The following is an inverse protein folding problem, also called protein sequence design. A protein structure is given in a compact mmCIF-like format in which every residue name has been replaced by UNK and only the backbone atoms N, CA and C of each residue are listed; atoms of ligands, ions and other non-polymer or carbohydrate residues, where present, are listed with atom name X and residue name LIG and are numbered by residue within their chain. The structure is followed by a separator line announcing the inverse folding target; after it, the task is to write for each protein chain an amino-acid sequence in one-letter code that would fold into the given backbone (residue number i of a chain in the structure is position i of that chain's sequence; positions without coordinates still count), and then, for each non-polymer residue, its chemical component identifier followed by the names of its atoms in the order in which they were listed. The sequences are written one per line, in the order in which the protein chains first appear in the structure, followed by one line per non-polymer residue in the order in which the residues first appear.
data_IF_364627205338
#
_entry.id   IF_364627205338
#
_cell.length_a   1.000
_cell.length_b   1.000
_cell.length_c   1.000
_cell.angle_alpha   90.00
_cell.angle_beta   90.00
_cell.angle_gamma   90.00
#
_symmetry.space_group_name_H-M   'P 1'
#
loop_
_entity.id
_entity.type
_entity.pdbx_description
1 polymer ?
#
# COMPACT_ATOMS: atom_id res chain seq x y z
N UNK A 1 -9.91 13.01 -9.77
CA UNK A 1 -8.92 12.32 -9.27
C UNK A 1 -8.80 11.88 -7.28
N UNK A 2 -9.24 10.84 -6.71
CA UNK A 2 -9.24 10.86 -5.07
C UNK A 2 -7.80 10.99 -4.61
N UNK A 3 -8.09 11.88 -3.94
CA UNK A 3 -6.48 12.01 -3.12
C UNK A 3 -6.75 11.59 -1.50
N UNK A 4 -5.96 10.83 -0.98
CA UNK A 4 -6.20 10.48 0.41
C UNK A 4 -6.52 11.15 1.18
N UNK A 5 -7.79 10.84 1.54
CA UNK A 5 -8.41 12.12 2.67
C UNK A 5 -7.26 12.28 4.15
N UNK A 6 -7.64 13.71 4.40
CA UNK A 6 -6.64 14.07 5.66
C UNK A 6 -7.40 12.91 6.64
N UNK A 7 -7.83 12.59 7.15
CA UNK A 7 -8.29 11.63 7.92
C UNK A 7 -7.76 10.43 7.90
N UNK A 8 -7.28 10.05 6.74
CA UNK A 8 -6.59 8.67 6.30
C UNK A 8 -5.25 8.71 6.47
N UNK A 9 -4.67 10.07 6.21
CA UNK A 9 -3.63 10.70 6.05
C UNK A 9 -2.58 10.85 7.22
N UNK A 10 -3.35 11.62 8.70
CA UNK A 10 -3.49 11.26 9.61
C UNK A 10 -3.08 10.10 10.53
N UNK A 11 -4.37 8.78 10.26
CA UNK A 11 -4.31 7.90 10.74
C UNK A 11 -2.88 6.82 10.04
N UNK A 12 -2.64 7.31 8.85
CA UNK A 12 -1.54 6.72 8.46
C UNK A 12 0.08 6.66 8.54
N UNK A 13 0.00 7.94 9.58
CA UNK A 13 1.54 8.65 10.66
C UNK A 13 1.15 8.02 11.32
N UNK A 14 -0.13 8.00 12.05
CA UNK A 14 0.15 7.50 13.66
C UNK A 14 -0.65 6.14 13.29
N UNK A 15 0.07 5.24 12.62
CA UNK A 15 -0.61 3.97 12.26
C UNK A 15 0.81 2.78 13.23
N UNK A 16 0.24 1.87 13.83
CA UNK A 16 0.71 0.61 14.48
C UNK A 16 1.34 -0.27 13.99
N UNK A 17 2.62 -0.61 13.80
CA UNK A 17 3.11 -2.00 13.78
C UNK A 17 2.90 -2.33 11.93
N UNK A 18 2.85 -3.48 11.58
CA UNK A 18 2.85 -3.44 9.81
C UNK A 18 1.64 -3.24 9.26
N UNK A 19 1.66 -3.39 8.05
CA UNK A 19 0.50 -3.01 7.18
C UNK A 19 -0.17 -4.36 6.30
N UNK A 20 -1.70 -4.98 6.18
CA UNK A 20 -1.53 -5.89 5.33
C UNK A 20 -2.01 -5.39 3.98
N UNK A 21 -1.03 -6.00 3.04
CA UNK A 21 -1.37 -5.39 1.86
C UNK A 21 -1.80 -6.69 1.09
N UNK A 22 -3.27 -6.87 0.74
CA UNK A 22 -4.22 -8.34 0.15
C UNK A 22 -4.16 -7.81 -1.44
N UNK A 23 -3.90 -8.84 -1.87
CA UNK A 23 -3.93 -8.78 -3.89
C UNK A 23 -4.78 -10.03 -4.06
N UNK A 24 -4.96 -10.27 -5.13
CA UNK A 24 -5.77 -11.53 -5.97
C UNK A 24 -4.83 -12.10 -7.08
N UNK A 25 -4.92 -12.80 -7.12
CA UNK A 25 -4.49 -13.75 -8.29
C UNK A 25 -5.59 -13.78 -9.35
N UNK A 26 -4.98 -14.26 -10.94
CA UNK A 26 -6.13 -14.33 -11.94
C UNK A 26 -7.58 -15.60 -11.48
N UNK A 27 -7.11 -16.53 -10.73
CA UNK A 27 -8.24 -17.32 -10.77
C UNK A 27 -9.48 -16.66 -8.73
N UNK A 28 -8.87 -15.32 -9.01
CA UNK A 28 -10.09 -14.74 -7.81
C UNK A 28 -9.31 -14.93 -6.53
N UNK A 29 -8.38 -16.04 -6.14
CA UNK A 29 -7.78 -16.87 -5.10
C UNK A 29 -7.24 -15.16 -4.36
N UNK A 30 -6.90 -14.67 -2.79
CA UNK A 30 -6.32 -13.63 -2.58
C UNK A 30 -5.09 -14.30 -1.80
N UNK A 31 -4.37 -13.22 -1.94
CA UNK A 31 -2.80 -13.56 -1.68
C UNK A 31 -3.02 -11.86 -0.41
N UNK A 32 -2.69 -12.51 0.97
CA UNK A 32 -2.29 -11.30 2.09
C UNK A 32 -1.07 -11.48 2.52
N UNK A 33 -0.10 -10.35 2.66
CA UNK A 33 1.34 -9.95 3.29
C UNK A 33 1.40 -9.19 4.08
N UNK A 34 2.32 -9.42 5.36
CA UNK A 34 2.89 -7.93 6.20
C UNK A 34 3.59 -7.07 5.68
N UNK A 35 3.45 -6.19 5.86
CA UNK A 35 4.75 -4.97 5.18
C UNK A 35 4.99 -3.84 6.25
N UNK A 36 6.47 -3.92 6.69
CA UNK A 36 6.68 -2.67 6.95
C UNK A 36 7.54 -1.38 6.44
N UNK A 37 8.21 -2.04 5.64
CA UNK A 37 8.65 -1.01 4.75
C UNK A 37 7.86 -0.24 3.87
N UNK A 38 6.84 0.92 4.54
CA UNK A 38 6.14 1.70 3.55
C UNK A 38 5.96 2.88 4.05
N UNK A 39 5.22 3.72 2.89
CA UNK A 39 5.39 4.72 3.08
C UNK A 39 4.29 5.72 2.02
N UNK A 40 4.19 6.74 2.16
CA UNK A 40 3.03 7.47 1.05
C UNK A 40 4.13 8.46 -0.36
N UNK A 41 3.45 8.82 -1.45
CA UNK A 41 3.97 9.48 -2.56
C UNK A 41 2.46 10.23 -2.67
N UNK A 42 3.04 11.49 -2.62
CA UNK A 42 2.15 12.33 -3.14
C UNK A 42 0.77 12.55 -2.62
N UNK A 43 -0.19 12.99 -3.17
CA UNK A 43 -1.40 12.88 -2.85
C UNK A 43 -2.45 11.76 -2.81
N UNK A 44 -1.51 10.85 -3.55
CA UNK A 44 -2.99 9.57 -3.66
C UNK A 44 -2.34 8.17 -4.01
N UNK A 45 -1.07 8.05 -3.09
CA UNK A 45 -0.73 6.55 -3.27
C UNK A 45 0.08 6.21 -1.58
N UNK A 46 -0.43 5.37 -1.16
CA UNK A 46 0.29 4.38 -0.18
C UNK A 46 1.64 3.13 -1.16
N UNK A 47 2.49 3.46 -0.01
CA UNK A 47 3.59 2.94 -0.82
C UNK A 47 3.94 1.47 -0.23
N UNK A 48 4.19 0.37 -0.94
CA UNK A 48 4.79 -0.58 -0.15
C UNK A 48 6.19 -1.04 -0.82
N UNK A 49 7.56 -1.23 -0.04
CA UNK A 49 8.63 -1.49 -1.00
C UNK A 49 8.67 -3.10 -1.24
N UNK A 50 9.32 -3.57 -2.36
CA UNK A 50 9.37 -4.82 -2.51
C UNK A 50 10.87 -5.24 -2.34
N UNK A 51 10.97 -5.70 -1.10
CA UNK A 51 11.92 -6.03 -0.92
C UNK A 51 12.13 -7.97 -1.64
N UNK A 52 11.16 -8.61 -0.93
CA UNK A 52 10.87 -9.83 -0.98
C UNK A 52 10.00 -10.34 -1.88
N UNK A 53 9.00 -9.72 -2.38
CA UNK A 53 7.13 -10.29 -2.88
C UNK A 53 8.01 -11.09 -4.15
N UNK A 54 6.91 -12.15 -4.03
CA UNK A 54 6.98 -13.71 -4.88
C UNK A 54 5.33 -13.70 -5.68
N UNK A 55 4.98 -13.52 -4.79
CA UNK A 55 2.91 -13.65 -5.27
C UNK A 55 2.60 -12.50 -5.67
N UNK A 56 2.57 -11.47 -4.77
CA UNK A 56 2.14 -10.45 -4.56
C UNK A 56 2.45 -9.76 -5.39
N UNK A 57 3.83 -9.55 -6.49
CA UNK A 57 4.60 -9.12 -7.53
C UNK A 57 3.69 -9.78 -8.86
N UNK A 58 3.77 -10.99 -8.64
CA UNK A 58 2.50 -11.64 -9.77
C UNK A 58 1.63 -10.99 -10.05
N UNK A 59 1.15 -10.54 -9.07
CA UNK A 59 -0.58 -9.98 -8.86
C UNK A 59 -0.11 -9.21 -9.49
N UNK A 60 0.57 -8.41 -8.60
CA UNK A 60 0.66 -6.89 -9.47
C UNK A 60 0.35 -6.46 -10.99
N UNK A 61 1.49 -7.37 -11.13
CA UNK A 61 2.03 -7.27 -12.86
C UNK A 61 0.81 -7.50 -13.96
N UNK A 62 -0.17 -8.54 -13.09
CA UNK A 62 -1.39 -8.84 -13.75
C UNK A 62 -2.04 -7.76 -13.68
N UNK A 63 -2.21 -6.49 -13.24
CA UNK A 63 -2.97 -5.84 -13.17
C UNK A 63 -3.99 -5.83 -12.36
N UNK A 64 -4.69 -4.96 -11.21
CA UNK A 64 -5.70 -5.07 -10.71
C UNK A 64 -6.17 -4.10 -9.47
N UNK A 65 -6.97 -4.82 -8.64
CA UNK A 65 -6.96 -3.76 -7.28
C UNK A 65 -6.19 -4.43 -6.26
N UNK A 66 -5.78 -3.65 -5.23
CA UNK A 66 -5.40 -4.20 -3.83
C UNK A 66 -6.37 -3.61 -2.94
N UNK A 67 -5.95 -4.15 -1.41
CA UNK A 67 -6.12 -3.46 -0.51
C UNK A 67 -5.58 -3.10 0.47
N UNK A 68 -5.26 -2.56 1.20
CA UNK A 68 -4.14 -1.97 2.10
C UNK A 68 -4.65 -2.08 3.60
N UNK A 69 -4.92 -2.63 4.69
CA UNK A 69 -5.41 -2.50 6.06
C UNK A 69 -3.94 -2.33 7.09
N UNK A 70 -4.19 -1.18 7.94
CA UNK A 70 -3.63 -0.99 8.56
C UNK A 70 -4.41 -0.44 10.08
N UNK A 71 -3.76 -0.20 11.39
CA UNK A 71 -3.95 -0.16 12.71
C UNK A 71 -3.82 1.06 12.86
N UNK A 72 -3.98 2.02 13.57
CA UNK A 72 -3.78 3.45 14.26
C UNK A 72 -3.28 2.54 16.30
N UNK A 73 -2.41 3.43 16.72
CA UNK A 73 -2.17 3.47 18.64
C UNK A 73 -3.36 2.91 18.92
N UNK A 74 -4.52 4.19 18.97
CA UNK A 74 -5.33 3.89 19.45
C UNK A 74 -6.30 2.49 19.06
N UNK A 75 -5.95 2.16 17.99
CA UNK A 75 -6.88 0.47 17.85
C UNK A 75 -7.73 0.99 16.55
N UNK A 76 -7.90 1.87 15.80
CA UNK A 76 -8.82 2.12 14.54
C UNK A 76 -8.53 1.62 14.00
N UNK A 77 -8.79 0.95 13.36
CA UNK A 77 -8.88 0.11 11.44
C UNK A 77 -8.89 0.76 10.34
N UNK A 78 -7.98 1.08 9.13
CA UNK A 78 -8.75 1.57 8.19
C UNK A 78 -8.39 0.80 7.38
N UNK A 79 -9.09 0.90 5.94
CA UNK A 79 -8.42 -0.06 5.10
C UNK A 79 -8.70 0.18 3.60
N UNK A 80 -8.00 0.90 2.73
CA UNK A 80 -7.68 1.75 1.69
C UNK A 80 -7.85 0.72 0.21
N UNK A 81 -8.40 0.83 -0.79
CA UNK A 81 -8.49 0.26 -1.77
C UNK A 81 -8.45 0.81 -2.64
N UNK A 82 -7.63 0.16 -4.11
CA UNK A 82 -7.52 0.70 -5.34
C UNK A 82 -7.03 0.36 -6.29
N UNK A 83 -6.08 0.99 -7.35
CA UNK A 83 -5.53 -0.17 -8.28
C UNK A 83 -4.02 -0.30 -8.07
N UNK A 84 -3.46 -0.73 -8.04
CA UNK A 84 -1.97 -1.16 -7.92
C UNK A 84 -1.05 -0.90 -9.16
N UNK A 85 -0.31 -0.31 -9.17
CA UNK A 85 1.12 0.13 -9.95
C UNK A 85 2.44 -0.14 -9.36
N UNK A 86 3.41 -0.62 -10.39
CA UNK A 86 4.61 -1.48 -10.01
C UNK A 86 6.06 -0.48 -10.51
N UNK A 87 6.30 0.09 -9.80
CA UNK A 87 7.58 0.79 -10.05
C UNK A 87 8.90 0.23 -10.18
N UNK A 88 9.38 0.05 -11.23
CA UNK A 88 10.57 -0.23 -10.67
C UNK A 88 11.91 1.09 -11.11
N UNK A 89 11.46 1.94 -11.54
CA UNK A 89 12.40 3.27 -12.23
C UNK A 89 10.92 4.32 -11.79
N UNK A 90 11.90 5.74 -11.85
CA UNK A 90 10.96 6.79 -11.68
C UNK A 90 10.57 7.12 -10.32
N UNK A 91 10.15 8.29 -10.06
CA UNK A 91 9.86 9.37 -8.60
C UNK A 91 9.36 8.36 -7.78
N UNK A 92 8.16 7.66 -7.74
CA UNK A 92 7.76 6.73 -6.91
C UNK A 92 8.46 5.75 -6.50
N UNK A 93 9.63 5.17 -7.56
CA UNK A 93 10.79 4.40 -6.94
C UNK A 93 12.01 5.07 -6.32
N UNK A 94 11.98 5.90 -6.84
CA UNK A 94 12.81 7.07 -6.17
C UNK A 94 13.22 7.26 -4.57
N UNK A 95 11.55 7.57 -4.90
CA UNK A 95 11.31 8.21 -3.45
C UNK A 95 10.67 6.96 -2.08
N UNK A 96 10.96 5.99 -2.83
CA UNK A 96 10.83 4.70 -1.67
C UNK A 96 12.45 3.86 -1.76
N UNK A 97 13.40 4.09 -2.44
CA UNK A 97 14.91 4.34 -1.82
C UNK A 97 15.48 5.16 -0.77
N UNK A 98 14.60 6.31 -0.71
CA UNK A 98 15.21 7.08 0.17
C UNK A 98 14.73 6.14 1.78
N UNK A 99 13.44 6.12 2.08
CA UNK A 99 13.05 5.74 3.32
C UNK A 99 13.42 3.77 3.43
N UNK A 100 13.19 3.43 2.16
CA UNK A 100 13.75 1.50 2.33
C UNK A 100 14.44 1.32 3.24
N UNK A 101 15.04 0.71 4.06
CA UNK A 101 16.21 0.25 4.88
C UNK A 101 17.32 -0.02 3.51
N UNK A 102 18.38 0.01 3.70
CA UNK A 102 19.50 -0.11 2.85
C UNK A 102 20.03 -1.91 3.11
N UNK A 103 19.58 -2.56 3.65
CA UNK A 103 20.20 -3.62 4.10
C UNK A 103 18.52 -4.70 3.33
N UNK A 104 17.52 -3.89 2.78
CA UNK A 104 16.55 -4.66 2.16
C UNK A 104 16.92 -4.09 0.48
N UNK A 105 16.81 -5.54 -0.57
CA UNK A 105 16.64 -5.67 -1.45
C UNK A 105 16.26 -3.68 -2.25
N UNK A 106 15.05 -3.94 -1.93
CA UNK A 106 14.06 -2.33 -2.86
C UNK A 106 13.93 -2.72 -3.98
N UNK A 107 13.57 -4.01 -4.69
CA UNK A 107 13.59 -4.61 -6.06
C UNK A 107 12.34 -3.12 -6.76
N UNK A 108 11.62 -2.61 -6.29
CA UNK A 108 10.66 -1.94 -6.72
C UNK A 108 9.63 -1.50 -6.16
N UNK A 109 8.96 -0.33 -6.19
CA UNK A 109 7.87 0.23 -5.47
C UNK A 109 6.84 -0.17 -5.67
N UNK A 110 5.40 -0.77 -5.00
CA UNK A 110 4.24 -0.95 -5.12
C UNK A 110 3.54 -0.27 -4.86
N UNK A 111 2.78 0.88 -5.55
CA UNK A 111 1.69 1.61 -5.25
C UNK A 111 0.51 1.50 -5.59
N UNK A 112 -0.10 1.94 -4.00
CA UNK A 112 -1.39 1.75 -4.50
C UNK A 112 -2.28 2.84 -4.63
N UNK A 113 -2.49 3.44 -5.55
CA UNK A 113 -3.59 4.87 -5.96
C UNK A 113 -5.18 4.18 -5.23
N UNK A 114 -5.44 5.65 -4.43
CA UNK A 114 -6.24 5.19 -3.90
C UNK A 114 -7.89 5.76 -4.62
N UNK A 115 -8.68 4.68 -4.62
CA UNK A 115 -10.17 5.14 -5.58
C UNK A 115 -11.16 5.01 -4.01
N UNK A 116 -10.53 4.12 -2.69
CA UNK A 116 -11.55 4.04 -1.42
C UNK A 116 -11.04 4.35 -0.67
N UNK A 117 -12.12 4.54 0.54
CA UNK A 117 -10.87 4.38 2.09
C UNK A 117 -11.98 3.92 2.77
N UNK A 118 -11.77 3.16 3.58
CA UNK A 118 -12.61 2.79 5.26
C UNK A 118 -11.92 3.11 6.38
N UNK A 119 -13.40 3.13 7.35
CA UNK A 119 -13.00 3.10 9.03
C UNK A 119 -14.22 2.22 9.76
N UNK A 120 -13.66 1.10 9.76
CA UNK A 120 -14.79 0.08 10.11
C UNK A 120 -15.86 -0.14 9.03
N UNK A 121 -17.03 0.22 9.18
CA UNK A 121 -17.71 0.20 8.54
C UNK A 121 -18.35 1.42 7.53
N UNK A 122 -17.94 2.53 8.10
CA UNK A 122 -17.72 3.79 7.46
C UNK A 122 -16.70 4.17 6.22
N UNK A 123 -17.74 4.52 5.14
CA UNK A 123 -16.90 5.07 3.66
C UNK A 123 -16.37 6.26 3.80
N UNK A 124 -15.42 6.64 3.87
CA UNK A 124 -14.48 8.18 3.63
C UNK A 124 -14.48 8.47 2.47
N UNK A 125 -14.25 7.85 1.15
CA UNK A 125 -13.64 8.16 -0.52
C UNK A 125 -14.23 6.87 -1.02
#
# INVERSE_FOLDING_TARGET
MASLPSEVREAWEDREGPVVLATVDEGGVPNAIYATCVGVFGEDRLVVADNYFDKTRRNILRGGKGSLLFITKDGKAYQVKGTLEYHRRGEVFDAMKQWNPAKHPGHAAAALKVEEAYSGARKIV
#
